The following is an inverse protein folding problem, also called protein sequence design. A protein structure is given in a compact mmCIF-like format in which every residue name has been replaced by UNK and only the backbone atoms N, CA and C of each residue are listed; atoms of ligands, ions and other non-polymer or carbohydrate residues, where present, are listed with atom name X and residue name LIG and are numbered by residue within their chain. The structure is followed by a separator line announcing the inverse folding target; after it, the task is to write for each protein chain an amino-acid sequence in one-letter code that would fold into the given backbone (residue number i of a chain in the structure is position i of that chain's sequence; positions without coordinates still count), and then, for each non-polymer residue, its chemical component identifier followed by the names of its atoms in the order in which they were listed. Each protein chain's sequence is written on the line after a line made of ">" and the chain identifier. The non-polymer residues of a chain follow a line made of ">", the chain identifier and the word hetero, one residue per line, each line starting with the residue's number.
data_IF_112979994935
#
_entry.id   IF_112979994935
#
_cell.length_a   1.000
_cell.length_b   1.000
_cell.length_c   1.000
_cell.angle_alpha   90.00
_cell.angle_beta   90.00
_cell.angle_gamma   90.00
#
_symmetry.space_group_name_H-M   'P 1'
#
loop_
_entity.id
_entity.type
_entity.pdbx_description
1 polymer ?
#
# COMPACT_ATOMS: atom_id res chain seq x y z
N UNK A 1 3.92 7.99 10.19
CA UNK A 1 2.73 7.12 10.09
C UNK A 1 2.70 6.74 8.48
N UNK A 2 2.27 5.34 8.24
CA UNK A 2 2.42 4.70 6.93
C UNK A 2 1.46 5.06 6.02
N UNK A 3 1.98 5.58 5.23
CA UNK A 3 1.46 6.06 4.18
C UNK A 3 1.26 4.96 2.82
N UNK A 4 0.28 4.90 2.47
CA UNK A 4 -0.74 3.72 1.75
C UNK A 4 -1.25 4.84 0.36
N UNK A 5 -0.75 4.53 -1.13
CA UNK A 5 -1.58 5.27 -2.15
C UNK A 5 -1.99 4.62 -3.11
N UNK A 6 -3.26 5.35 -3.75
CA UNK A 6 -3.65 3.95 -5.03
C UNK A 6 -3.28 4.41 -6.48
N UNK A 7 -2.95 4.15 -7.08
CA UNK A 7 -3.28 5.05 -8.47
C UNK A 7 -3.55 3.63 -9.55
N UNK A 8 -4.99 4.48 -10.20
CA UNK A 8 -5.87 3.53 -11.15
C UNK A 8 -5.62 3.90 -12.06
N UNK A 9 -5.57 3.31 -13.26
CA UNK A 9 -5.47 3.70 -14.61
C UNK A 9 -4.27 5.25 -14.68
N UNK A 10 -3.81 5.10 -14.01
CA UNK A 10 -2.46 5.90 -13.76
C UNK A 10 -2.87 7.24 -13.07
N UNK A 11 -4.18 7.16 -12.28
CA UNK A 11 -4.77 8.50 -11.74
C UNK A 11 -4.47 8.33 -10.26
N UNK A 12 -4.38 8.80 -9.51
CA UNK A 12 -3.96 8.67 -7.95
C UNK A 12 -5.70 8.83 -7.77
N UNK A 13 -6.62 7.90 -6.94
CA UNK A 13 -8.01 7.40 -6.60
C UNK A 13 -7.09 7.55 -5.04
N UNK A 14 -8.24 7.99 -4.26
CA UNK A 14 -8.32 8.05 -2.90
C UNK A 14 -9.58 7.13 -2.54
N UNK A 15 -9.28 6.31 -1.36
CA UNK A 15 -10.03 5.14 -1.68
C UNK A 15 -11.37 5.21 -0.59
N UNK A 16 -11.75 6.58 0.01
CA UNK A 16 -12.70 6.80 0.70
C UNK A 16 -13.42 7.79 -0.20
N UNK A 17 -12.94 8.08 -1.88
CA UNK A 17 -13.78 9.09 -2.64
C UNK A 17 -14.21 8.63 -3.83
N UNK A 18 -14.34 7.13 -3.88
CA UNK A 18 -14.63 6.11 -4.95
C UNK A 18 -16.24 5.89 -4.93
N UNK A 19 -16.92 5.96 -5.63
CA UNK A 19 -18.13 6.69 -5.83
C UNK A 19 -18.79 4.83 -5.94
N UNK A 20 -18.39 4.24 -5.96
CA UNK A 20 -18.35 2.74 -5.75
C UNK A 20 -18.67 2.20 -4.35
N UNK A 21 -19.30 2.14 -3.52
CA UNK A 21 -19.62 1.20 -2.43
C UNK A 21 -18.85 -0.18 -2.20
N UNK A 22 -19.03 -1.37 -3.33
CA UNK A 22 -18.43 -1.94 -3.01
C UNK A 22 -16.67 -1.75 -3.52
N UNK A 23 -16.34 -1.20 -4.03
CA UNK A 23 -15.16 -0.74 -4.61
C UNK A 23 -14.30 -0.58 -3.30
N UNK A 24 -15.19 0.64 -2.88
CA UNK A 24 -14.18 1.40 -1.32
C UNK A 24 -14.33 0.21 -0.30
N UNK A 25 -14.84 -0.92 -0.14
CA UNK A 25 -14.64 -1.97 1.19
C UNK A 25 -13.44 -2.54 0.52
N UNK A 26 -13.47 -3.34 -1.03
CA UNK A 26 -12.31 -3.45 -1.34
C UNK A 26 -11.25 -2.90 -1.03
N UNK A 27 -10.64 -1.59 -1.45
CA UNK A 27 -9.47 -0.87 -1.20
C UNK A 27 -9.42 -0.56 0.59
N UNK A 28 -10.03 -0.55 0.90
CA UNK A 28 -10.06 0.05 2.53
C UNK A 28 -9.72 -1.77 3.31
N UNK A 29 -10.53 -2.75 2.71
CA UNK A 29 -9.52 -4.06 3.43
C UNK A 29 -8.14 -4.33 2.88
N UNK A 30 -7.68 -4.07 1.57
CA UNK A 30 -6.56 -4.06 1.19
C UNK A 30 -5.42 -3.03 1.74
N UNK A 31 -6.17 -1.80 2.35
CA UNK A 31 -5.08 -0.97 3.63
C UNK A 31 -5.03 -1.28 4.63
N UNK A 32 -5.79 -1.82 5.41
CA UNK A 32 -5.91 -3.01 6.45
C UNK A 32 -5.00 -3.59 6.22
N UNK A 33 -5.07 -4.68 5.56
CA UNK A 33 -4.23 -6.20 5.44
C UNK A 33 -2.58 -5.20 5.32
N UNK A 34 -2.63 -4.33 4.41
CA UNK A 34 -0.96 -3.88 4.10
C UNK A 34 -0.92 -3.19 5.56
N UNK A 35 -1.50 -2.12 5.82
CA UNK A 35 -1.17 -1.54 7.53
C UNK A 35 -0.92 -2.61 8.87
N UNK A 36 -1.72 -3.71 8.87
CA UNK A 36 -1.17 -4.78 9.66
C UNK A 36 -0.69 -5.68 9.43
N UNK A 37 0.12 -6.02 8.34
CA UNK A 37 1.15 -6.77 7.80
C UNK A 37 3.00 -5.97 8.47
N UNK A 38 2.55 -4.76 7.92
CA UNK A 38 3.90 -4.01 7.73
C UNK A 38 3.99 -2.53 8.17
N UNK A 39 2.57 -1.90 8.95
CA UNK A 39 2.48 -1.04 9.88
C UNK A 39 3.97 -1.13 10.94
N UNK A 40 4.22 -1.73 11.47
CA UNK A 40 5.20 -1.86 12.25
C UNK A 40 6.71 -2.21 11.87
N UNK A 41 6.54 -2.32 10.43
CA UNK A 41 8.20 -2.03 10.02
C UNK A 41 8.75 -0.75 9.81
N UNK A 42 10.12 -0.58 10.67
CA UNK A 42 10.48 0.53 10.00
C UNK A 42 12.17 0.73 9.86
N UNK A 43 12.48 1.56 9.09
CA UNK A 43 13.71 1.79 8.89
C UNK A 43 14.67 1.67 10.10
N UNK A 44 15.69 1.03 10.46
CA UNK A 44 16.46 0.75 11.07
C UNK A 44 17.33 1.85 11.55
N UNK A 45 17.83 2.68 10.79
CA UNK A 45 18.91 3.88 10.25
C UNK A 45 17.75 5.54 10.78
N UNK A 46 17.19 5.12 9.95
CA UNK A 46 16.36 6.71 10.15
C UNK A 46 14.53 6.51 10.67
N UNK A 47 14.38 5.61 11.28
CA UNK A 47 13.54 5.21 11.91
C UNK A 47 11.87 5.63 11.09
N UNK A 48 12.15 5.35 9.92
CA UNK A 48 10.82 6.10 9.12
C UNK A 48 9.99 5.01 8.58
N UNK A 49 9.01 4.63 8.57
CA UNK A 49 7.90 3.95 7.81
C UNK A 49 8.13 3.87 6.36
N UNK A 50 7.79 2.57 5.92
CA UNK A 50 8.19 2.43 4.05
C UNK A 50 7.01 3.37 3.70
N UNK A 51 7.37 3.50 2.72
CA UNK A 51 6.05 3.70 1.32
C UNK A 51 5.55 3.28 0.53
N UNK A 52 4.32 2.75 0.44
CA UNK A 52 3.47 1.58 -0.16
C UNK A 52 2.63 2.88 -1.08
N UNK A 53 3.14 2.33 -2.28
CA UNK A 53 2.03 2.72 -3.94
C UNK A 53 1.42 1.02 -4.22
N UNK A 54 0.10 1.28 -4.05
CA UNK A 54 -0.94 0.37 -4.75
C UNK A 54 -1.03 0.87 -6.47
N UNK A 55 -0.76 0.18 -7.29
CA UNK A 55 -0.67 0.52 -8.66
C UNK A 55 -1.58 -0.34 -9.53
N UNK A 56 -2.62 0.01 -10.68
CA UNK A 56 -3.55 -1.13 -11.53
C UNK A 56 -3.86 -0.30 -12.46
N UNK A 57 -4.71 -0.93 -12.82
CA UNK A 57 -5.56 -1.20 -14.11
C UNK A 57 -6.90 -1.48 -13.38
N UNK A 58 -7.57 -1.65 -12.56
CA UNK A 58 -8.91 -2.80 -11.91
C UNK A 58 -8.11 -2.96 -10.50
N UNK A 59 -8.99 -3.25 -9.94
CA UNK A 59 -9.10 -4.34 -8.90
C UNK A 59 -8.59 -5.66 -8.86
N UNK A 60 -8.18 -6.13 -9.95
CA UNK A 60 -7.93 -7.55 -10.51
C UNK A 60 -6.56 -7.34 -10.90
N UNK A 61 -6.01 -6.17 -11.29
CA UNK A 61 -4.57 -6.05 -11.68
C UNK A 61 -4.36 -5.05 -10.98
N UNK A 62 -3.35 -5.43 -9.74
CA UNK A 62 -3.08 -4.39 -8.69
C UNK A 62 -1.86 -5.47 -8.62
N UNK A 63 -0.71 -4.14 -9.01
CA UNK A 63 0.69 -4.50 -8.25
C UNK A 63 1.17 -3.42 -7.16
N UNK A 64 2.09 -3.99 -6.01
CA UNK A 64 2.41 -2.91 -4.86
C UNK A 64 3.80 -2.36 -5.32
N UNK A 65 3.98 -1.23 -5.27
CA UNK A 65 5.27 -0.61 -5.36
C UNK A 65 5.76 -0.02 -3.58
N UNK A 66 6.69 -0.39 -3.32
CA UNK A 66 6.91 -0.29 -1.84
C UNK A 66 8.72 0.44 -2.08
N UNK A 67 8.79 1.88 -1.50
CA UNK A 67 9.76 2.75 -1.60
C UNK A 67 10.21 2.94 0.14
N UNK A 68 11.62 2.42 -0.07
CA UNK A 68 12.65 2.62 1.23
C UNK A 68 13.92 2.39 1.22
N UNK A 69 14.92 2.07 2.07
CA UNK A 69 15.86 1.36 2.34
C UNK A 69 16.05 0.09 2.06
N UNK A 70 16.61 -0.90 1.51
CA UNK A 70 16.76 -2.27 0.60
C UNK A 70 16.55 -3.12 1.77
N UNK A 71 16.53 -3.33 2.97
CA UNK A 71 16.56 -4.25 4.06
C UNK A 71 15.40 -3.95 4.75
N UNK A 72 14.41 -2.55 4.53
CA UNK A 72 12.89 -2.50 5.02
C UNK A 72 12.37 -3.00 3.63
N UNK A 73 12.69 -2.96 2.17
CA UNK A 73 12.08 -3.33 0.87
C UNK A 73 11.70 -4.43 0.89
N UNK A 74 13.13 -5.22 1.33
CA UNK A 74 12.85 -6.70 1.18
C UNK A 74 12.20 -7.38 2.98
N UNK A 75 11.98 -6.93 3.87
CA UNK A 75 11.57 -7.50 4.67
C UNK A 75 9.53 -6.86 4.35
N UNK A 76 9.68 -5.85 3.92
CA UNK A 76 7.81 -5.72 3.44
C UNK A 76 7.71 -6.74 2.32
N UNK A 77 8.53 -7.03 1.24
CA UNK A 77 7.86 -7.99 0.74
C UNK A 77 7.83 -9.38 0.93
N UNK A 78 8.74 -9.93 2.12
CA UNK A 78 8.48 -11.06 2.86
C UNK A 78 7.07 -10.78 3.62
N UNK A 79 6.79 -9.89 4.19
CA UNK A 79 5.63 -9.97 5.20
C UNK A 79 4.09 -9.93 3.93
N UNK A 80 4.17 -9.40 2.68
CA UNK A 80 3.32 -9.29 1.47
C UNK A 80 3.04 -10.56 0.58
N UNK A 81 4.24 -11.35 0.48
CA UNK A 81 4.18 -12.52 -0.10
C UNK A 81 3.32 -13.54 1.31
#
# INVERSE_FOLDING_TARGET
>A
MLDVRFEINGRRVDPKRIGNALEQVVYEKIVADIRRKVGAVRDPETGRPPKITVKGRSLNNLSIEVQGSEEVINTVKRRLA
#
